data_IF_776101352851
#
_entry.id   IF_776101352851
#
_cell.length_a   1.000
_cell.length_b   1.000
_cell.length_c   1.000
_cell.angle_alpha   90.00
_cell.angle_beta   90.00
_cell.angle_gamma   90.00
#
_symmetry.space_group_name_H-M   'P 1'
#
loop_
_entity.id
_entity.type
_entity.pdbx_description
1 polymer ?
#
# COMPACT_ATOMS: atom_id res chain seq x y z
N UNK A 1 8.30 11.27 10.03
CA UNK A 1 8.75 12.15 10.57
C UNK A 1 8.19 13.55 10.16
N UNK A 2 8.52 13.38 8.76
CA UNK A 2 7.46 15.07 7.98
C UNK A 2 5.80 14.87 8.59
N UNK A 3 5.15 13.56 7.79
CA UNK A 3 3.94 13.79 8.29
C UNK A 3 3.12 13.96 9.64
N UNK A 4 4.10 13.34 10.69
CA UNK A 4 3.63 14.05 11.83
C UNK A 4 3.98 15.40 12.46
N UNK A 5 5.34 15.99 12.08
CA UNK A 5 5.69 17.87 12.04
C UNK A 5 4.26 18.14 10.84
N UNK A 6 4.18 17.94 9.98
CA UNK A 6 2.78 18.56 9.06
C UNK A 6 1.08 18.71 10.45
N UNK A 7 1.07 17.36 10.94
CA UNK A 7 0.49 17.40 11.73
C UNK A 7 -0.11 18.00 13.18
N UNK A 8 1.59 18.19 13.68
CA UNK A 8 1.71 19.29 14.89
C UNK A 8 1.57 20.72 14.04
N UNK A 9 2.22 20.76 13.20
CA UNK A 9 1.58 22.31 12.37
C UNK A 9 0.56 23.00 12.51
N UNK A 10 -0.79 21.42 11.93
CA UNK A 10 -2.17 21.96 11.71
C UNK A 10 -2.58 22.07 13.27
N UNK A 11 -2.27 21.73 14.28
CA UNK A 11 -2.44 21.37 15.71
C UNK A 11 -1.87 22.71 16.49
N UNK A 12 -0.59 23.26 15.93
CA UNK A 12 -0.10 24.72 16.29
C UNK A 12 -0.55 25.85 15.62
N UNK A 13 -1.37 25.54 14.36
CA UNK A 13 -1.86 26.86 13.75
C UNK A 13 -0.89 27.52 12.84
N UNK A 14 0.37 26.38 12.52
CA UNK A 14 1.74 26.71 12.05
C UNK A 14 1.40 26.35 10.47
N UNK A 15 0.18 27.17 9.71
CA UNK A 15 -0.06 26.86 8.28
C UNK A 15 0.85 26.53 7.28
N UNK A 16 1.67 27.89 7.15
CA UNK A 16 2.58 27.81 6.14
C UNK A 16 3.70 26.52 6.11
N UNK A 17 4.09 25.85 6.76
CA UNK A 17 4.73 24.69 7.48
C UNK A 17 3.96 23.34 6.37
N UNK A 18 2.90 23.33 6.54
CA UNK A 18 2.27 22.07 6.34
C UNK A 18 2.14 21.88 4.47
N UNK A 19 2.12 22.76 3.61
CA UNK A 19 2.33 22.46 2.23
C UNK A 19 3.86 22.22 2.29
N UNK A 20 5.02 22.29 2.56
CA UNK A 20 6.44 21.78 2.69
C UNK A 20 6.50 21.08 3.41
N UNK A 21 6.27 20.25 4.31
CA UNK A 21 5.95 19.26 5.32
C UNK A 21 5.29 17.97 4.63
N UNK A 22 4.00 17.97 4.10
CA UNK A 22 3.53 17.26 3.53
C UNK A 22 4.02 16.76 1.98
N UNK A 23 4.70 17.94 1.59
CA UNK A 23 5.46 17.74 0.26
C UNK A 23 6.43 16.85 0.35
N UNK A 24 7.72 17.24 1.53
CA UNK A 24 8.31 16.06 1.83
C UNK A 24 7.90 14.95 2.00
N UNK A 25 7.07 14.57 3.57
CA UNK A 25 6.34 13.57 3.25
C UNK A 25 6.23 12.44 2.10
N UNK A 26 5.66 12.95 0.93
CA UNK A 26 4.97 12.51 -0.08
C UNK A 26 6.52 11.94 -0.80
N UNK A 27 7.29 13.17 -1.22
CA UNK A 27 8.71 12.51 -1.37
C UNK A 27 9.53 11.49 -1.32
N UNK A 28 9.59 11.37 0.41
CA UNK A 28 9.77 10.03 1.26
C UNK A 28 9.46 8.66 1.29
N UNK A 29 8.38 8.95 0.70
CA UNK A 29 7.50 7.40 0.86
C UNK A 29 6.99 7.23 -0.55
N UNK A 30 6.26 5.74 -0.61
CA UNK A 30 6.54 5.33 -2.04
C UNK A 30 4.47 5.15 -1.69
N UNK A 31 4.05 5.20 -0.48
CA UNK A 31 2.48 5.43 -0.12
C UNK A 31 1.74 6.12 1.09
N UNK A 32 1.05 6.31 1.22
CA UNK A 32 0.54 7.55 2.13
C UNK A 32 -0.13 6.57 3.40
N UNK A 33 -0.23 5.23 3.46
CA UNK A 33 -0.44 4.80 4.45
C UNK A 33 -0.37 5.30 5.77
N UNK A 34 1.00 5.40 6.36
CA UNK A 34 1.09 6.28 7.66
C UNK A 34 0.55 7.97 8.00
N UNK A 35 0.29 8.58 6.32
CA UNK A 35 -0.18 9.99 6.48
C UNK A 35 -1.40 9.52 7.03
N UNK A 36 -2.36 8.82 6.55
CA UNK A 36 -3.88 8.31 6.53
C UNK A 36 -3.91 8.13 7.74
N UNK A 37 -3.14 6.92 8.70
CA UNK A 37 -3.11 6.22 10.04
C UNK A 37 -3.36 7.53 10.81
N UNK A 38 -1.79 8.18 11.04
CA UNK A 38 -1.60 9.83 11.53
C UNK A 38 -2.75 10.34 11.16
N UNK A 39 -3.29 11.27 10.19
CA UNK A 39 -4.61 11.33 9.78
C UNK A 39 -5.90 11.51 10.62
N UNK A 40 -5.93 9.95 10.42
CA UNK A 40 -7.02 9.27 11.49
C UNK A 40 -7.09 9.45 12.99
N UNK A 41 -6.02 9.51 13.32
CA UNK A 41 -5.47 9.28 15.09
C UNK A 41 -6.25 10.98 15.34
N UNK A 42 -5.88 12.27 14.46
CA UNK A 42 -5.95 13.29 14.81
C UNK A 42 -7.18 13.96 14.43
N UNK A 43 -8.13 13.25 13.34
CA UNK A 43 -9.21 13.57 12.69
C UNK A 43 -10.29 14.73 13.80
N UNK A 44 -10.22 14.54 14.63
CA UNK A 44 -11.40 15.45 15.29
C UNK A 44 -10.85 16.36 15.53
N UNK A 45 -9.88 17.14 15.86
CA UNK A 45 -9.03 18.15 16.56
C UNK A 45 -8.31 18.39 15.36
N UNK A 46 -8.31 17.97 14.56
CA UNK A 46 -7.67 18.77 12.99
C UNK A 46 -9.05 19.38 12.06
N UNK A 47 -10.81 18.79 12.41
CA UNK A 47 -11.66 19.56 12.16
C UNK A 47 -11.78 20.26 13.01
N UNK A 48 -11.61 20.40 13.99
CA UNK A 48 -11.78 21.65 14.63
C UNK A 48 -11.03 22.92 14.64
N UNK A 49 -9.76 22.80 14.34
CA UNK A 49 -8.77 23.55 13.96
C UNK A 49 -9.47 24.20 12.48
N UNK A 50 -9.55 23.25 11.45
CA UNK A 50 -10.28 24.10 10.13
C UNK A 50 -11.14 24.60 10.24
N UNK A 51 -11.93 24.48 11.02
CA UNK A 51 -13.84 24.85 11.67
C UNK A 51 -13.42 26.42 12.42
N UNK A 52 -12.23 26.10 13.09
CA UNK A 52 -12.24 27.41 14.21
C UNK A 52 -11.20 28.51 13.25
N UNK A 53 -10.91 28.40 12.11
CA UNK A 53 -9.52 28.89 11.93
C UNK A 53 -9.78 30.02 10.60
N UNK A 54 -8.90 31.08 11.17
CA UNK A 54 -8.36 32.24 10.75
C UNK A 54 -7.65 32.18 9.32
N UNK A 55 -7.34 30.51 8.85
CA UNK A 55 -6.82 30.52 7.62
C UNK A 55 -7.28 31.21 6.57
N UNK A 56 -8.72 31.43 6.72
CA UNK A 56 -9.24 32.21 5.21
C UNK A 56 -8.42 33.25 4.60
N UNK A 57 -7.77 33.97 5.89
CA UNK A 57 -6.25 35.08 5.01
C UNK A 57 -5.19 34.35 4.32
N UNK A 58 -4.91 33.05 4.40
CA UNK A 58 -4.02 32.35 3.52
C UNK A 58 -4.87 31.30 2.56
N UNK A 59 -5.46 32.00 1.44
CA UNK A 59 -6.54 31.14 0.52
C UNK A 59 -6.01 30.04 0.10
N UNK A 60 -4.61 29.94 -0.13
CA UNK A 60 -3.75 28.55 -0.72
C UNK A 60 -4.00 27.59 0.06
N UNK A 61 -3.44 27.87 1.20
CA UNK A 61 -2.70 27.33 2.41
C UNK A 61 -4.53 26.31 3.08
N UNK A 62 -5.52 27.52 2.64
CA UNK A 62 -6.62 26.54 3.11
C UNK A 62 -7.54 26.02 2.34
N UNK A 63 -7.19 26.06 0.79
CA UNK A 63 -7.76 25.45 0.26
C UNK A 63 -7.23 24.26 0.04
N UNK A 64 -5.53 23.92 -0.23
CA UNK A 64 -4.89 22.82 0.02
C UNK A 64 -4.88 21.70 1.48
N UNK A 65 -5.79 22.52 2.65
CA UNK A 65 -5.75 21.75 4.04
C UNK A 65 -7.16 21.15 3.96
N UNK A 66 -7.85 21.80 3.42
CA UNK A 66 -9.60 21.58 3.29
C UNK A 66 -9.18 20.37 2.24
N UNK A 67 -8.91 20.22 1.15
CA UNK A 67 -8.53 19.07 0.21
C UNK A 67 -8.29 17.65 1.06
N UNK A 68 -7.04 18.19 1.92
CA UNK A 68 -6.82 16.80 2.35
C UNK A 68 -7.12 16.14 3.56
N UNK A 69 -8.09 17.15 4.09
CA UNK A 69 -9.22 17.10 5.25
C UNK A 69 -10.08 16.03 4.40
N UNK A 70 -10.87 16.37 3.72
CA UNK A 70 -12.24 15.78 3.18
C UNK A 70 -11.56 14.68 2.26
N UNK A 71 -10.69 14.65 2.03
CA UNK A 71 -9.75 13.45 1.09
C UNK A 71 -9.40 12.42 2.30
N UNK A 72 -8.84 12.35 3.25
CA UNK A 72 -8.62 11.43 4.15
C UNK A 72 -9.73 11.35 5.71
N UNK A 73 -10.50 12.25 5.87
CA UNK A 73 -11.80 11.95 6.42
C UNK A 73 -12.58 10.88 5.57
N UNK A 74 -12.78 10.45 4.72
CA UNK A 74 -13.45 9.85 3.79
C UNK A 74 -12.56 8.45 3.68
N UNK A 75 -11.33 8.39 3.67
CA UNK A 75 -10.32 7.25 3.18
C UNK A 75 -10.25 6.48 4.41
N UNK A 76 -10.29 7.02 5.59
CA UNK A 76 -10.90 6.07 6.85
C UNK A 76 -11.42 5.24 6.91
N UNK A 77 -13.04 5.47 6.35
CA UNK A 77 -13.64 5.27 6.53
C UNK A 77 -13.86 3.38 6.07
N UNK A 78 -13.41 3.32 4.94
CA UNK A 78 -13.79 1.98 3.65
C UNK A 78 -13.18 0.91 4.52
N UNK A 79 -12.37 1.19 5.44
CA UNK A 79 -11.88 -0.13 6.04
C UNK A 79 -12.82 -1.21 7.28
N UNK A 80 -14.50 -0.11 7.59
CA UNK A 80 -14.97 -0.68 8.00
C UNK A 80 -16.51 -0.68 7.74
N UNK A 81 -16.76 -1.00 6.46
CA UNK A 81 -18.36 -1.29 5.85
C UNK A 81 -18.32 -2.59 5.25
N UNK A 82 -19.10 -4.20 5.40
CA UNK A 82 -19.99 -4.44 4.71
C UNK A 82 -21.49 -3.80 4.53
N UNK A 83 -21.22 -2.73 4.07
CA UNK A 83 -22.84 -1.93 4.31
C UNK A 83 -23.32 -0.73 3.33
N UNK A 84 -24.08 -1.10 1.95
CA UNK A 84 -24.59 -0.46 0.66
C UNK A 84 -24.95 1.16 1.03
N UNK A 85 -25.33 1.25 2.18
CA UNK A 85 -26.08 3.06 2.45
C UNK A 85 -24.73 3.79 2.74
N UNK A 86 -23.65 3.97 3.10
CA UNK A 86 -22.45 4.34 3.37
C UNK A 86 -21.79 4.66 1.99
N UNK A 87 -22.37 4.29 0.74
CA UNK A 87 -21.78 4.64 -0.62
C UNK A 87 -22.04 5.90 -1.00
N UNK A 88 -23.13 6.79 -0.60
CA UNK A 88 -23.71 7.85 -0.80
C UNK A 88 -22.92 8.82 0.03
N UNK A 89 -22.74 8.69 1.16
CA UNK A 89 -21.68 9.98 1.97
C UNK A 89 -20.43 9.91 1.48
N UNK A 90 -19.72 9.01 0.63
CA UNK A 90 -18.38 8.42 0.60
C UNK A 90 -18.44 9.67 -0.85
N UNK A 91 -19.06 9.90 -1.14
CA UNK A 91 -18.98 11.06 -2.67
C UNK A 91 -18.86 12.29 -2.61
N UNK A 92 -19.63 12.42 -1.20
CA UNK A 92 -19.42 14.08 -1.29
C UNK A 92 -18.58 14.76 -0.62
N UNK A 93 -17.40 14.04 0.57
CA UNK A 93 -16.70 14.34 0.44
C UNK A 93 -15.30 14.34 -0.07
N UNK A 94 -15.37 13.07 -1.44
CA UNK A 94 -14.72 13.60 -2.37
C UNK A 94 -14.49 14.37 -3.15
N UNK A 95 -15.73 14.89 -3.37
CA UNK A 95 -16.64 16.02 -4.33
C UNK A 95 -16.12 17.69 -3.81
N UNK A 96 -16.23 17.71 -2.34
CA UNK A 96 -15.67 18.65 -1.48
C UNK A 96 -14.08 18.64 -1.86
N UNK A 97 -13.39 17.53 -1.55
CA UNK A 97 -11.65 17.29 -1.75
C UNK A 97 -11.41 17.74 -3.19
N UNK A 98 -12.24 17.58 -4.21
CA UNK A 98 -12.09 17.71 -5.32
C UNK A 98 -12.32 19.65 -6.06
N UNK A 99 -13.32 20.11 -5.26
CA UNK A 99 -13.39 21.72 -5.31
C UNK A 99 -12.31 22.25 -4.58
N UNK A 100 -11.67 21.99 -3.96
CA UNK A 100 -10.40 22.60 -2.96
C UNK A 100 -9.62 22.29 -3.10
N UNK A 101 -8.93 21.26 -3.98
CA UNK A 101 -7.97 21.09 -4.87
C UNK A 101 -7.40 21.93 -5.61
N UNK A 102 -8.95 22.13 -6.79
CA UNK A 102 -8.84 22.58 -8.48
C UNK A 102 -8.79 24.26 -7.34
N UNK A 103 -9.08 24.86 -6.83
CA UNK A 103 -9.46 26.00 -5.88
C UNK A 103 -7.40 26.52 -6.23
N UNK A 104 -7.07 25.42 -5.05
CA UNK A 104 -5.71 25.15 -4.60
C UNK A 104 -4.98 25.74 -6.21
N UNK A 105 -5.36 24.50 -7.21
CA UNK A 105 -4.27 24.37 -8.32
C UNK A 105 -4.49 25.62 -9.34
N UNK A 106 -5.61 26.66 -9.14
CA UNK A 106 -6.08 27.75 -10.12
C UNK A 106 -4.95 28.87 -9.48
N UNK A 107 -4.76 29.10 -8.53
CA UNK A 107 -3.81 29.73 -7.66
C UNK A 107 -2.04 29.24 -7.70
N UNK A 108 -1.97 28.02 -8.41
CA UNK A 108 -0.68 27.29 -8.02
C UNK A 108 -0.69 26.36 -8.93
N UNK A 109 -0.51 26.72 -10.48
CA UNK A 109 -0.76 25.98 -11.46
C UNK A 109 0.42 24.77 -12.02
N UNK A 110 1.45 24.96 -11.01
CA UNK A 110 2.91 24.44 -11.03
C UNK A 110 3.34 23.11 -9.70
N UNK A 111 2.08 23.14 -9.17
CA UNK A 111 2.77 22.46 -7.46
C UNK A 111 2.21 20.66 -7.84
N UNK A 112 3.09 20.18 -7.94
CA UNK A 112 3.32 18.61 -7.96
C UNK A 112 2.46 17.70 -7.18
N UNK A 113 2.01 17.99 -5.98
CA UNK A 113 1.74 17.82 -4.39
C UNK A 113 0.06 18.09 -4.98
N UNK A 114 -0.32 19.33 -5.57
CA UNK A 114 -1.29 19.93 -5.79
C UNK A 114 -2.28 18.42 -6.90
N UNK A 115 -1.55 18.37 -8.16
CA UNK A 115 -1.57 17.32 -9.02
C UNK A 115 -2.26 16.01 -8.62
N UNK A 116 -0.64 15.38 -7.65
CA UNK A 116 -0.54 14.19 -6.66
C UNK A 116 -2.42 14.17 -6.30
N UNK A 117 -2.41 15.13 -5.08
CA UNK A 117 -4.18 15.10 -4.17
C UNK A 117 -4.38 14.76 -5.36
N UNK A 118 -4.79 15.49 -6.27
CA UNK A 118 -6.07 15.48 -7.44
C UNK A 118 -6.06 14.45 -7.85
N UNK A 119 -5.47 13.62 -8.24
CA UNK A 119 -4.94 12.29 -9.01
C UNK A 119 -5.42 11.34 -7.74
N UNK A 120 -5.24 11.27 -6.48
CA UNK A 120 -6.14 10.21 -5.37
C UNK A 120 -7.27 10.61 -5.43
N UNK A 121 -7.96 11.93 -5.29
CA UNK A 121 -9.22 12.34 -5.29
C UNK A 121 -10.15 11.95 -6.20
N UNK A 122 -9.31 11.91 -7.52
CA UNK A 122 -10.67 11.91 -9.15
C UNK A 122 -10.25 9.96 -9.05
N UNK A 123 -9.45 9.08 -8.57
CA UNK A 123 -9.35 7.65 -8.39
C UNK A 123 -10.24 6.81 -7.59
N UNK A 124 -10.67 8.08 -6.51
CA UNK A 124 -11.46 7.69 -5.28
C UNK A 124 -12.91 8.27 -5.77
N UNK A 125 -12.90 9.30 -6.97
CA UNK A 125 -14.02 9.20 -7.44
C UNK A 125 -14.80 7.73 -8.68
N UNK A 126 -13.47 7.05 -9.02
CA UNK A 126 -13.73 6.26 -10.21
C UNK A 126 -13.51 7.17 -11.53
N UNK A 127 -13.07 8.35 -11.55
CA UNK A 127 -13.21 9.18 -12.69
C UNK A 127 -11.17 8.59 -12.79
N UNK A 128 -11.30 7.61 -13.54
CA UNK A 128 -9.73 6.90 -13.77
C UNK A 128 -8.87 7.70 -14.77
N UNK A 129 -9.26 8.17 -15.72
CA UNK A 129 -8.86 9.10 -16.74
C UNK A 129 -8.42 10.39 -16.21
N UNK A 130 -9.27 11.06 -15.57
CA UNK A 130 -8.60 11.92 -15.61
C UNK A 130 -7.77 12.58 -14.19
N UNK A 131 -8.14 11.28 -13.69
CA UNK A 131 -6.86 10.89 -12.22
C UNK A 131 -5.65 10.55 -12.72
N UNK A 132 -5.64 10.08 -13.82
CA UNK A 132 -4.24 9.09 -14.63
C UNK A 132 -3.96 10.64 -15.27
N UNK A 133 -4.49 11.84 -15.58
CA UNK A 133 -4.00 12.68 -16.36
C UNK A 133 -3.28 13.41 -15.34
N UNK A 134 -4.32 13.50 -14.05
CA UNK A 134 -3.67 14.72 -13.05
C UNK A 134 -2.11 13.59 -12.81
N UNK A 135 -1.77 12.82 -12.23
CA UNK A 135 -1.09 11.67 -11.69
C UNK A 135 0.42 12.06 -12.73
N UNK A 136 -0.11 11.76 -14.43
CA UNK A 136 0.98 11.73 -15.19
C UNK A 136 1.09 13.31 -15.34
N UNK A 137 0.75 14.61 -14.43
CA UNK A 137 1.16 15.55 -14.42
C UNK A 137 1.71 16.07 -13.68
N UNK A 138 1.62 15.80 -12.34
CA UNK A 138 2.13 15.23 -10.97
C UNK A 138 3.65 15.01 -11.28
N UNK A 139 3.50 13.38 -11.96
CA UNK A 139 4.94 13.06 -12.01
C UNK A 139 6.19 13.79 -13.56
N UNK A 140 5.19 14.60 -14.27
CA UNK A 140 6.29 15.59 -15.07
C UNK A 140 6.62 16.50 -14.35
N UNK A 141 6.09 17.55 -13.29
CA UNK A 141 6.37 18.35 -12.68
C UNK A 141 7.87 17.75 -11.34
N UNK A 142 7.65 16.83 -10.86
CA UNK A 142 8.21 16.11 -10.04
C UNK A 142 7.79 14.49 -10.08
N UNK A 143 9.12 13.80 -10.81
CA UNK A 143 9.39 12.22 -10.69
C UNK A 143 9.38 12.07 -9.36
N UNK A 144 8.88 10.98 -8.47
CA UNK A 144 9.12 10.56 -7.10
C UNK A 144 9.01 8.55 -7.09
N UNK A 145 9.01 8.23 -6.55
CA UNK A 145 8.09 6.91 -5.85
C UNK A 145 7.12 6.64 -5.30
N UNK A 146 6.57 7.47 -5.08
CA UNK A 146 4.71 7.60 -4.76
C UNK A 146 3.93 7.75 -5.76
N UNK A 147 4.15 8.67 -6.65
CA UNK A 147 3.94 9.57 -7.77
C UNK A 147 3.88 7.87 -8.83
N UNK A 148 4.79 6.81 -8.93
CA UNK A 148 5.18 5.93 -9.70
C UNK A 148 4.38 4.38 -9.03
N UNK A 149 4.25 4.61 -8.09
CA UNK A 149 3.58 3.68 -7.31
C UNK A 149 2.24 3.09 -7.28
N UNK A 150 1.51 4.69 -7.21
CA UNK A 150 -0.29 4.91 -7.79
C UNK A 150 -0.30 5.00 -9.05
N UNK A 151 0.64 5.51 -10.40
CA UNK A 151 0.84 4.95 -11.39
C UNK A 151 0.30 3.77 -12.24
N UNK A 152 1.41 2.79 -11.24
CA UNK A 152 1.31 1.24 -11.84
C UNK A 152 0.50 0.87 -11.14
N UNK A 153 -0.16 0.92 -9.76
CA UNK A 153 -1.34 0.49 -9.03
C UNK A 153 -2.68 0.86 -10.26
N UNK A 154 -3.04 2.29 -10.56
CA UNK A 154 -3.97 2.56 -11.44
C UNK A 154 -4.04 1.79 -12.69
N UNK A 155 -3.14 1.51 -13.41
CA UNK A 155 -2.83 0.95 -14.59
C UNK A 155 -3.57 -0.42 -14.64
N UNK A 156 -2.62 -1.03 -13.13
CA UNK A 156 -2.82 -2.17 -13.15
C UNK A 156 -4.70 -2.91 -12.81
N UNK A 157 -4.67 -2.01 -12.03
CA UNK A 157 -6.24 -2.40 -11.05
C UNK A 157 -7.77 -1.67 -11.88
N UNK A 158 -7.74 0.02 -12.06
CA UNK A 158 -8.33 0.11 -12.82
C UNK A 158 -8.46 0.37 -14.27
N UNK A 159 -7.73 0.44 -14.77
CA UNK A 159 -7.49 1.09 -16.08
C UNK A 159 -7.18 -0.51 -17.21
N UNK A 160 -6.92 -1.51 -16.49
CA UNK A 160 -6.51 -2.82 -17.38
C UNK A 160 -5.14 -2.70 -17.68
N UNK A 161 -4.04 -1.66 -17.50
CA UNK A 161 -2.80 -1.34 -18.69
C UNK A 161 -1.99 -2.17 -18.13
N UNK A 162 -1.15 -2.07 -18.47
CA UNK A 162 0.39 -2.57 -17.80
C UNK A 162 1.25 -1.63 -17.42
N UNK A 163 1.26 -1.90 -15.72
CA UNK A 163 1.59 -0.91 -14.66
C UNK A 163 3.08 -0.97 -14.27
N UNK A 164 3.27 -2.64 -14.90
CA UNK A 164 4.65 -3.16 -14.13
C UNK A 164 6.27 -2.45 -14.08
N UNK A 165 6.22 -1.58 -15.05
CA UNK A 165 7.38 -0.40 -15.10
C UNK A 165 7.46 0.29 -13.98
N UNK A 166 6.36 1.04 -13.74
CA UNK A 166 6.11 2.02 -12.98
C UNK A 166 6.27 1.06 -11.55
N UNK A 167 5.41 0.61 -11.19
CA UNK A 167 5.75 -0.38 -9.80
C UNK A 167 7.16 -0.89 -9.39
N UNK A 168 8.01 -1.18 -10.74
CA UNK A 168 9.49 -1.41 -10.42
C UNK A 168 10.22 -0.24 -10.09
N UNK A 169 10.18 0.54 -10.69
CA UNK A 169 11.01 2.28 -10.96
C UNK A 169 10.36 2.78 -9.41
N UNK A 170 9.10 2.30 -9.24
CA UNK A 170 8.98 3.17 -7.41
C UNK A 170 9.65 2.18 -6.64
N UNK A 171 10.02 1.31 -7.26
CA UNK A 171 10.88 0.65 -5.73
C UNK A 171 12.20 0.74 -5.94
N UNK A 172 12.77 0.92 -6.99
CA UNK A 172 14.53 1.43 -6.82
C UNK A 172 14.39 2.72 -6.78
N UNK A 173 13.82 3.53 -6.86
CA UNK A 173 13.48 4.91 -5.98
C UNK A 173 13.26 4.52 -4.63
N UNK A 174 12.55 4.00 -4.23
CA UNK A 174 12.55 3.66 -2.63
C UNK A 174 12.18 2.09 -1.87
N UNK A 175 13.65 1.87 -2.13
CA UNK A 175 13.74 -0.16 -1.60
C UNK A 175 13.25 -0.45 -0.49
N UNK A 176 12.59 0.48 0.47
CA UNK A 176 12.38 0.49 1.40
C UNK A 176 11.03 0.16 1.85
N UNK A 177 10.31 0.33 0.81
CA UNK A 177 8.46 0.93 0.56
C UNK A 177 8.08 -0.88 0.69
N UNK A 178 7.51 -1.43 1.90
CA UNK A 178 6.67 -2.48 2.00
C UNK A 178 5.95 -3.18 1.22
N UNK A 179 4.68 -1.76 1.06
CA UNK A 179 3.66 -1.52 0.35
C UNK A 179 3.92 -1.27 -1.20
N UNK A 180 5.01 -0.89 -1.80
CA UNK A 180 5.23 -0.91 -3.33
C UNK A 180 6.01 -2.38 -3.48
N UNK A 181 6.84 -3.08 -2.58
CA UNK A 181 7.54 -4.07 -3.00
C UNK A 181 6.46 -5.07 -2.49
N UNK A 182 4.97 -5.51 -1.78
CA UNK A 182 4.19 -6.23 -1.58
C UNK A 182 2.86 -6.57 -2.97
N UNK A 183 2.85 -5.10 -3.05
CA UNK A 183 1.62 -5.13 -4.41
C UNK A 183 2.46 -4.97 -5.55
N UNK A 184 3.73 -4.71 -6.26
CA UNK A 184 4.50 -5.55 -7.21
C UNK A 184 4.75 -7.20 -7.31
N UNK A 185 4.69 -7.33 -6.02
CA UNK A 185 4.98 -8.71 -6.30
C UNK A 185 3.55 -9.65 -6.11
N UNK A 186 2.82 -9.17 -5.82
CA UNK A 186 1.43 -9.35 -6.13
C UNK A 186 0.79 -9.65 -7.38
N UNK A 187 1.14 -8.34 -8.04
CA UNK A 187 0.50 -8.78 -9.87
C UNK A 187 2.00 -9.48 -10.57
N UNK A 188 3.39 -8.86 -10.03
CA UNK A 188 4.30 -10.22 -10.89
C UNK A 188 3.55 -11.56 -10.87
N UNK A 189 3.05 -12.23 -9.22
CA UNK A 189 2.24 -13.10 -8.90
C UNK A 189 1.32 -13.51 -10.20
N UNK A 190 0.23 -12.64 -10.03
CA UNK A 190 -1.10 -12.68 -10.86
C UNK A 190 -0.73 -12.57 -12.24
N UNK A 191 0.59 -11.90 -13.10
CA UNK A 191 0.63 -12.06 -14.61
C UNK A 191 1.91 -13.20 -14.50
N UNK A 192 1.97 -13.89 -13.87
CA UNK A 192 2.48 -14.87 -13.85
C UNK A 192 4.36 -14.54 -14.51
N UNK A 193 4.89 -13.86 -14.05
CA UNK A 193 6.00 -12.80 -14.60
C UNK A 193 7.26 -13.52 -13.92
N UNK A 194 8.20 -13.90 -14.56
CA UNK A 194 9.47 -14.64 -13.02
C UNK A 194 10.29 -13.70 -13.75
N UNK A 195 11.53 -13.38 -12.78
CA UNK A 195 12.47 -12.96 -13.03
C UNK A 195 13.51 -13.80 -13.67
N UNK A 196 14.27 -12.95 -14.56
CA UNK A 196 15.56 -14.02 -14.87
C UNK A 196 16.65 -13.04 -14.33
N UNK A 197 18.09 -13.56 -14.21
CA UNK A 197 18.59 -13.08 -14.05
C UNK A 197 20.31 -13.85 -14.48
N UNK A 198 21.22 -13.15 -14.88
CA UNK A 198 23.06 -13.84 -15.23
C UNK A 198 23.89 -13.73 -14.32
N UNK A 199 23.65 -13.19 -13.24
CA UNK A 199 24.62 -12.75 -12.23
C UNK A 199 23.93 -13.33 -11.01
N UNK A 200 23.01 -13.26 -10.38
CA UNK A 200 22.13 -13.27 -9.29
C UNK A 200 21.08 -14.32 -9.01
N UNK A 201 21.65 -16.00 -8.58
CA UNK A 201 20.46 -16.73 -8.91
C UNK A 201 19.72 -16.52 -7.57
N UNK A 202 20.14 -16.62 -6.40
CA UNK A 202 19.45 -16.88 -4.73
C UNK A 202 18.40 -16.13 -4.97
N UNK A 203 18.74 -14.28 -4.67
CA UNK A 203 17.41 -13.29 -4.62
C UNK A 203 16.68 -13.38 -5.89
N UNK A 204 16.91 -13.67 -7.10
CA UNK A 204 15.83 -13.77 -8.20
C UNK A 204 14.99 -15.42 -7.69
N UNK A 205 15.87 -16.28 -7.32
CA UNK A 205 15.12 -17.81 -6.67
C UNK A 205 14.26 -17.50 -5.98
N UNK A 206 14.33 -16.73 -4.76
CA UNK A 206 13.53 -16.38 -3.86
C UNK A 206 12.37 -15.75 -4.30
N UNK A 207 12.74 -14.67 -5.04
CA UNK A 207 11.57 -14.21 -5.67
C UNK A 207 10.47 -14.97 -6.16
N UNK A 208 11.36 -15.54 -7.15
CA UNK A 208 10.40 -16.32 -7.77
C UNK A 208 9.57 -17.85 -7.23
N UNK A 209 10.31 -17.74 -6.08
CA UNK A 209 9.93 -19.09 -5.22
C UNK A 209 7.97 -18.38 -4.63
N UNK A 210 7.31 -19.33 -4.67
CA UNK A 210 5.56 -19.12 -4.60
C UNK A 210 5.46 -18.96 -2.55
N UNK A 211 5.90 -18.81 -2.40
CA UNK A 211 5.44 -18.46 -0.74
C UNK A 211 6.10 -17.73 -0.06
N UNK A 212 6.04 -16.29 -0.80
CA UNK A 212 6.59 -14.94 -0.55
C UNK A 212 5.83 -14.19 0.65
N UNK A 213 5.63 -14.66 1.79
CA UNK A 213 5.37 -13.66 2.96
C UNK A 213 6.64 -13.90 3.36
N UNK A 214 7.49 -14.69 3.64
CA UNK A 214 9.34 -14.49 3.87
C UNK A 214 9.44 -13.27 3.06
N UNK A 215 9.72 -13.36 1.76
CA UNK A 215 10.26 -11.84 1.26
C UNK A 215 9.61 -10.55 1.31
N UNK A 216 8.27 -10.45 1.52
CA UNK A 216 7.41 -9.06 1.68
C UNK A 216 7.81 -8.68 3.12
N UNK A 217 8.19 -9.76 4.29
CA UNK A 217 8.15 -9.47 5.44
C UNK A 217 9.65 -9.31 5.70
N UNK A 218 10.47 -10.16 4.89
CA UNK A 218 12.16 -10.37 5.49
C UNK A 218 12.76 -9.01 4.78
N UNK A 219 12.26 -8.67 3.58
CA UNK A 219 13.32 -7.03 2.25
C UNK A 219 12.48 -5.93 3.62
N UNK A 220 11.67 -5.46 3.72
CA UNK A 220 11.13 -4.18 4.57
C UNK A 220 11.78 -4.18 5.62
N UNK A 221 11.84 -5.77 6.82
CA UNK A 221 12.45 -5.13 7.50
C UNK A 221 13.95 -5.59 7.90
N UNK A 222 14.48 -6.09 6.63
CA UNK A 222 16.12 -5.49 6.50
C UNK A 222 16.16 -4.20 6.11
N UNK A 223 15.61 -3.38 5.57
CA UNK A 223 15.85 -2.08 5.28
C UNK A 223 15.05 -1.24 6.74
N UNK A 224 14.12 -1.34 8.03
CA UNK A 224 13.74 -0.85 8.75
C UNK A 224 14.60 -0.97 9.95
N UNK A 225 15.33 -2.33 10.15
CA UNK A 225 16.21 -2.58 11.02
C UNK A 225 17.92 -1.75 11.04
N UNK A 226 17.96 -0.77 9.65
CA UNK A 226 19.08 -0.83 9.20
C UNK A 226 19.83 -1.96 9.15
N UNK A 227 20.43 -2.05 7.85
CA UNK A 227 21.59 -3.03 7.67
C UNK A 227 21.83 -3.69 8.82
N UNK A 228 21.42 -4.95 8.71
CA UNK A 228 21.72 -5.95 9.65
C UNK A 228 22.96 -6.31 9.84
N UNK A 229 23.94 -5.93 10.49
CA UNK A 229 25.37 -6.74 10.93
C UNK A 229 25.45 -8.17 10.58
N UNK A 230 24.08 -9.14 10.44
CA UNK A 230 24.44 -10.31 10.18
C UNK A 230 24.37 -10.64 8.92
N UNK A 231 25.36 -11.76 8.81
CA UNK A 231 26.24 -12.07 8.18
C UNK A 231 25.46 -13.27 7.50
N UNK A 232 24.37 -12.97 6.10
CA UNK A 232 23.89 -14.20 5.71
C UNK A 232 25.34 -15.15 4.53
N UNK A 233 24.55 -16.78 4.61
CA UNK A 233 25.06 -17.40 3.99
C UNK A 233 24.72 -17.30 2.47
N UNK A 234 25.53 -16.57 1.51
CA UNK A 234 25.47 -16.95 0.11
C UNK A 234 26.12 -17.76 -0.42
N UNK A 235 25.90 -19.14 -1.13
CA UNK A 235 26.90 -20.51 -1.63
C UNK A 235 28.09 -20.10 -0.28
N UNK A 236 29.08 -20.49 -0.67
CA UNK A 236 29.84 -20.48 0.52
C UNK A 236 31.21 -19.09 0.81
N UNK A 237 30.35 -17.96 0.64
CA UNK A 237 30.65 -16.99 1.20
C UNK A 237 29.64 -16.14 2.22
N UNK A 238 30.26 -15.42 3.11
CA UNK A 238 29.65 -14.74 4.17
C UNK A 238 29.59 -13.13 3.81
N UNK A 239 28.06 -12.52 3.22
CA UNK A 239 28.20 -11.47 2.69
C UNK A 239 27.29 -10.82 3.58
N UNK A 240 27.22 -8.91 3.85
CA UNK A 240 26.80 -8.35 4.67
C UNK A 240 24.83 -8.27 3.73
N UNK A 241 23.82 -8.13 4.24
CA UNK A 241 22.46 -7.80 3.75
C UNK A 241 22.54 -6.78 3.27
N UNK A 242 23.34 -5.55 3.17
CA UNK A 242 23.63 -4.04 2.58
C UNK A 242 23.95 -4.40 1.51
N UNK A 243 25.19 -5.24 1.56
CA UNK A 243 25.72 -5.88 -0.37
C UNK A 243 24.75 -6.50 -0.75
N UNK A 244 24.33 -7.53 -0.35
CA UNK A 244 23.28 -8.38 -0.60
C UNK A 244 21.95 -7.63 -1.94
N UNK A 245 21.65 -6.91 -1.08
CA UNK A 245 20.29 -6.04 -1.34
C UNK A 245 20.82 -4.86 -2.00
N UNK A 246 21.70 -3.81 -2.11
CA UNK A 246 22.37 -3.15 -3.21
C UNK A 246 22.55 -4.15 -4.24
N UNK A 247 23.72 -5.19 -4.54
CA UNK A 247 24.04 -6.18 -5.43
C UNK A 247 22.59 -6.65 -6.24
N UNK A 248 21.22 -6.60 -5.22
CA UNK A 248 20.34 -7.13 -6.29
C UNK A 248 19.36 -6.33 -7.02
N UNK A 249 19.38 -4.75 -5.95
CA UNK A 249 19.09 -3.14 -6.98
C UNK A 249 19.65 -3.53 -7.88
N UNK A 250 21.23 -3.69 -8.16
CA UNK A 250 22.19 -2.96 -8.62
C UNK A 250 21.96 -4.07 -10.24
N UNK A 251 21.40 -5.63 -9.81
CA UNK A 251 21.35 -6.46 -10.86
C UNK A 251 19.85 -6.56 -11.54
N UNK A 252 18.72 -5.72 -10.45
CA UNK A 252 17.68 -5.20 -11.11
C UNK A 252 17.72 -4.18 -12.37
N UNK A 253 18.74 -3.05 -11.68
CA UNK A 253 18.68 -2.19 -12.97
C UNK A 253 19.45 -2.49 -14.16
N UNK A 254 20.46 -3.22 -13.93
CA UNK A 254 20.94 -3.57 -14.83
C UNK A 254 20.41 -4.30 -16.23
N UNK A 255 19.73 -5.22 -15.42
CA UNK A 255 19.38 -6.37 -16.23
C UNK A 255 17.25 -6.00 -16.23
N UNK A 256 17.17 -4.67 -16.18
CA UNK A 256 15.84 -4.33 -16.35
C UNK A 256 14.85 -4.64 -17.80
N UNK A 257 16.08 -4.84 -18.80
CA UNK A 257 15.55 -5.85 -19.93
C UNK A 257 15.29 -7.08 -20.04
N UNK A 258 15.64 -7.90 -19.11
CA UNK A 258 15.75 -9.37 -18.59
C UNK A 258 14.56 -9.34 -18.43
N UNK A 259 13.81 -8.19 -17.75
CA UNK A 259 12.24 -7.89 -17.03
C UNK A 259 11.68 -7.89 -17.95
N UNK A 260 11.20 -9.14 -18.81
CA UNK A 260 10.15 -9.19 -19.83
C UNK A 260 8.74 -9.97 -19.45
N UNK A 261 7.69 -9.35 -19.40
CA UNK A 261 6.41 -10.06 -19.26
C UNK A 261 6.74 -10.81 -21.14
N UNK A 262 6.83 -12.34 -20.90
CA UNK A 262 6.74 -12.50 -22.52
C UNK A 262 5.22 -12.60 -22.90
N UNK A 263 4.45 -12.09 -23.71
CA UNK A 263 3.26 -11.94 -23.98
C UNK A 263 2.66 -12.65 -23.70
N UNK A 264 1.79 -12.77 -22.65
CA UNK A 264 0.79 -13.46 -22.35
C UNK A 264 -0.37 -12.93 -23.15
N UNK A 265 -0.91 -13.61 -23.93
CA UNK A 265 -1.87 -12.84 -24.90
C UNK A 265 -2.99 -11.96 -24.29
N UNK A 266 -3.45 -10.64 -24.70
CA UNK A 266 -4.86 -9.91 -24.87
C UNK A 266 -5.69 -10.65 -24.47
N UNK A 267 -6.14 -11.91 -24.88
CA UNK A 267 -7.24 -13.17 -24.84
C UNK A 267 -7.20 -13.91 -23.73
N UNK A 268 -6.14 -13.98 -22.72
CA UNK A 268 -6.26 -14.55 -21.65
C UNK A 268 -6.51 -13.66 -20.29
N UNK A 269 -6.65 -12.31 -20.63
CA UNK A 269 -6.78 -11.46 -19.49
C UNK A 269 -8.27 -11.27 -19.37
N UNK A 270 -8.96 -11.58 -20.89
CA UNK A 270 -10.57 -11.71 -21.05
C UNK A 270 -11.31 -12.76 -20.17
N UNK A 271 -10.29 -13.74 -20.68
CA UNK A 271 -11.07 -15.06 -19.79
C UNK A 271 -11.33 -14.99 -18.36
N UNK A 272 -9.83 -14.67 -17.78
CA UNK A 272 -9.49 -15.04 -16.41
C UNK A 272 -10.65 -13.98 -15.52
N UNK A 273 -11.06 -12.57 -16.11
CA UNK A 273 -12.28 -12.17 -15.42
C UNK A 273 -13.31 -12.46 -15.62
N UNK A 274 -13.88 -12.71 -16.73
CA UNK A 274 -15.24 -13.54 -17.15
C UNK A 274 -16.00 -14.42 -16.48
N UNK A 275 -15.25 -15.01 -15.95
CA UNK A 275 -15.96 -15.74 -14.78
C UNK A 275 -15.95 -15.32 -13.56
N UNK A 276 -17.11 -14.54 -13.13
CA UNK A 276 -17.21 -14.43 -11.52
C UNK A 276 -17.23 -15.88 -11.20
N UNK A 277 -15.85 -15.89 -10.28
CA UNK A 277 -16.15 -17.05 -9.04
C UNK A 277 -17.27 -16.58 -7.87
N UNK A 278 -18.65 -17.41 -8.39
CA UNK A 278 -19.45 -17.93 -7.21
C UNK A 278 -19.02 -18.54 -6.42
N UNK A 279 -18.56 -17.80 -5.54
CA UNK A 279 -18.24 -18.09 -4.02
C UNK A 279 -19.65 -19.06 -3.84
N UNK A 280 -19.44 -20.75 -3.50
CA UNK A 280 -20.52 -21.04 -3.16
C UNK A 280 -20.93 -20.13 -1.48
N UNK A 281 -22.77 -20.39 -1.62
CA UNK A 281 -23.44 -19.22 -0.92
C UNK A 281 -22.51 -19.89 0.68
N UNK A 282 -21.96 -18.75 1.59
CA UNK A 282 -21.88 -18.70 2.95
C UNK A 282 -23.04 -19.37 3.50
N UNK A 283 -23.44 -20.71 4.37
CA UNK A 283 -24.44 -20.83 4.94
C UNK A 283 -24.47 -19.69 6.35
N UNK A 284 -25.65 -19.09 5.90
CA UNK A 284 -25.64 -17.84 7.02
C UNK A 284 -25.64 -18.18 8.63
N UNK A 285 -24.66 -17.30 9.15
CA UNK A 285 -24.51 -18.10 10.67
C UNK A 285 -25.22 -18.86 11.60
N UNK A 286 -24.79 -19.91 11.49
CA UNK A 286 -25.32 -20.65 12.69
C UNK A 286 -25.24 -20.12 14.04
N UNK A 287 -26.36 -19.31 15.00
CA UNK A 287 -25.80 -18.27 16.00
C UNK A 287 -25.13 -19.50 17.35
N UNK A 288 -23.92 -18.87 17.06
CA UNK A 288 -23.16 -19.38 18.15
C UNK A 288 -23.22 -18.82 19.53
N UNK A 289 -23.81 -19.82 20.54
CA UNK A 289 -24.30 -19.42 21.78
C UNK A 289 -22.43 -19.30 21.95
N UNK A 290 -22.15 -17.76 22.71
CA UNK A 290 -21.81 -17.38 23.64
C UNK A 290 -21.22 -18.36 24.68
N UNK A 291 -19.94 -19.03 24.39
CA UNK A 291 -19.50 -19.14 25.67
C UNK A 291 -18.53 -18.14 26.38
N UNK A 292 -18.83 -18.00 27.37
CA UNK A 292 -18.26 -16.42 28.20
C UNK A 292 -17.13 -17.36 29.12
N UNK A 293 -16.35 -17.50 28.98
CA UNK A 293 -14.88 -17.68 30.09
C UNK A 293 -13.76 -17.76 29.51
N UNK A 294 -12.87 -16.93 30.11
CA UNK A 294 -11.61 -16.66 30.27
C UNK A 294 -10.31 -17.49 29.68
N UNK A 295 -11.03 -18.88 29.85
CA UNK A 295 -10.18 -20.10 30.10
C UNK A 295 -9.03 -20.72 28.74
N UNK A 296 -9.45 -20.17 27.77
CA UNK A 296 -9.44 -21.74 26.58
C UNK A 296 -8.31 -21.23 25.55
N UNK A 297 -7.97 -20.14 26.33
CA UNK A 297 -6.68 -19.19 25.10
C UNK A 297 -5.35 -20.45 25.22
N UNK A 298 -5.67 -21.35 26.43
CA UNK A 298 -4.23 -22.19 26.41
C UNK A 298 -4.52 -23.30 25.75
N UNK A 299 -5.10 -23.82 24.58
CA UNK A 299 -5.78 -25.34 24.54
C UNK A 299 -5.03 -24.71 23.02
N UNK A 300 -4.40 -24.15 22.51
CA UNK A 300 -4.40 -24.01 20.83
C UNK A 300 -2.88 -24.82 20.31
N UNK A 301 -2.12 -25.39 21.26
CA UNK A 301 -1.01 -26.36 21.08
C UNK A 301 -0.98 -27.76 21.63
N UNK A 302 -1.96 -28.41 21.42
CA UNK A 302 -1.87 -29.83 21.29
C UNK A 302 -0.66 -30.68 20.28
N UNK A 303 0.27 -30.90 20.70
CA UNK A 303 0.83 -31.56 19.64
C UNK A 303 0.89 -32.41 19.42
N UNK A 304 0.13 -33.71 20.07
CA UNK A 304 -0.76 -34.66 19.24
C UNK A 304 -1.94 -34.86 18.57
N UNK A 305 -2.18 -33.36 18.34
CA UNK A 305 -3.28 -33.54 17.58
C UNK A 305 -2.99 -33.95 16.02
N UNK A 306 -4.28 -35.02 15.45
CA UNK A 306 -3.96 -35.39 14.31
C UNK A 306 -5.32 -35.80 13.73
N UNK A 307 -5.96 -34.91 12.87
CA UNK A 307 -7.28 -34.64 12.32
C UNK A 307 -7.79 -36.20 12.29
N UNK A 308 -6.97 -37.04 11.66
CA UNK A 308 -7.21 -38.73 11.19
C UNK A 308 -7.31 -39.63 12.55
N UNK A 309 -6.88 -39.23 13.22
CA UNK A 309 -7.09 -40.17 15.07
C UNK A 309 -8.52 -39.84 15.39
N UNK A 310 -8.96 -40.62 15.76
CA UNK A 310 -10.68 -40.55 16.91
C UNK A 310 -10.08 -39.94 18.32
N UNK A 311 -11.27 -39.22 18.62
CA UNK A 311 -11.25 -38.17 19.75
C UNK A 311 -10.19 -38.62 21.17
N UNK A 312 -10.59 -39.65 21.30
CA UNK A 312 -10.21 -40.59 22.19
C UNK A 312 -8.28 -41.13 22.47
N UNK A 313 -7.89 -41.13 20.53
CA UNK A 313 -6.90 -41.48 20.17
C UNK A 313 -5.88 -40.13 20.66
N UNK A 314 -6.31 -39.14 20.71
CA UNK A 314 -5.55 -37.61 20.64
C UNK A 314 -5.39 -37.43 22.45
N UNK A 315 -5.50 -38.41 23.54
CA UNK A 315 -5.02 -38.07 24.44
C UNK A 315 -3.72 -38.83 24.80
N UNK A 316 -3.48 -38.45 25.76
CA UNK A 316 -1.56 -38.72 25.99
C UNK A 316 -1.72 -39.92 26.82
N UNK A 317 -2.66 -40.08 27.71
CA UNK A 317 -2.96 -41.21 28.24
C UNK A 317 -3.03 -42.40 27.50
N UNK A 318 -3.66 -42.35 26.11
CA UNK A 318 -3.51 -43.12 24.86
C UNK A 318 -2.51 -43.63 24.40
N UNK A 319 -1.87 -42.51 24.31
CA UNK A 319 -0.52 -43.01 23.41
C UNK A 319 0.73 -43.61 24.93
N UNK A 320 0.39 -43.91 26.20
CA UNK A 320 1.21 -43.98 27.28
C UNK A 320 0.77 -45.79 28.01
N UNK A 321 -0.60 -45.83 27.17
CA UNK A 321 -0.87 -47.34 27.17
C UNK A 321 -0.48 -48.23 26.17
N UNK A 322 0.40 -47.97 25.23
CA UNK A 322 0.65 -48.64 23.99
C UNK A 322 2.67 -49.35 23.98
#
# INVERSE_FOLDING_TARGET
>A
MYFNNAISSILNEQFEDIIPLVTKGFLSTSCDCFFKKAFGLYKQIISKSIEECRIQEKEEQYYFLNSIYYYYNESNYRKNQYNPKISQFSSDNYQMALKYINLFLANSDHHFIGFHIKSLILIALEDYNNGLISLETSLKIKNNSQGLFELGKLKETNLKGFGMAELFHSILMNPSSKCAQEYFFNRVRIRRIKLKSNLNNYLVDLFNLQHNQMYSDSIPRLFENGFMNERWRYGSKYESMETILLEFITTLMNERQLFGVTNLFEEDYIKIVEKPRILPAIPPPQERKYISSISDANELYNPYYDSNLDMDQQSMEFWNEI
#
